data_IF_420564301690
#
_entry.id   IF_420564301690
#
_cell.length_a   1.000
_cell.length_b   1.000
_cell.length_c   1.000
_cell.angle_alpha   90.00
_cell.angle_beta   90.00
_cell.angle_gamma   90.00
#
_symmetry.space_group_name_H-M   'P 1'
#
loop_
_entity.id
_entity.type
_entity.pdbx_description
1 polymer ?
#
# COMPACT_ATOMS: atom_id res chain seq x y z
N UNK A 1 13.88 -4.85 6.36
CA UNK A 1 13.10 -3.58 6.93
C UNK A 1 12.88 -3.24 8.49
N UNK A 2 12.95 -2.51 8.91
CA UNK A 2 12.90 -2.22 9.95
C UNK A 2 11.52 -0.85 9.98
N UNK A 3 10.59 -0.52 11.31
CA UNK A 3 9.70 0.13 11.22
C UNK A 3 9.80 1.58 10.76
N UNK A 4 10.89 2.02 10.84
CA UNK A 4 11.39 3.41 10.41
C UNK A 4 11.66 3.54 8.86
N UNK A 5 12.11 2.62 8.49
CA UNK A 5 12.52 2.04 6.68
C UNK A 5 11.00 2.06 6.09
N UNK A 6 10.27 1.44 7.05
CA UNK A 6 8.82 0.71 6.07
C UNK A 6 8.16 2.17 6.17
N UNK A 7 7.87 2.72 7.38
CA UNK A 7 7.30 3.97 7.25
C UNK A 7 7.75 5.24 6.27
N UNK A 8 8.86 5.00 5.76
CA UNK A 8 9.46 6.18 4.90
C UNK A 8 9.00 5.63 3.27
N UNK A 9 8.84 4.18 3.43
CA UNK A 9 8.88 3.81 2.00
C UNK A 9 7.57 3.74 1.90
N UNK A 10 6.29 3.22 2.69
CA UNK A 10 5.19 3.79 2.90
C UNK A 10 5.20 5.07 2.35
N UNK A 11 5.41 6.12 3.16
CA UNK A 11 4.83 7.80 2.69
C UNK A 11 5.90 8.48 0.70
N UNK A 12 6.73 7.56 0.87
CA UNK A 12 6.82 7.47 -0.77
C UNK A 12 6.21 6.64 -1.72
N UNK A 13 5.67 5.70 -1.38
CA UNK A 13 4.47 5.35 -2.41
C UNK A 13 3.30 6.22 -2.58
N UNK A 14 2.52 6.67 -1.55
CA UNK A 14 1.74 6.80 -1.40
C UNK A 14 1.78 8.30 -1.67
N UNK A 15 3.00 8.57 -2.31
CA UNK A 15 2.85 10.17 -3.21
C UNK A 15 3.17 9.88 -4.47
N UNK A 16 3.91 8.83 -4.76
CA UNK A 16 3.91 8.22 -6.53
C UNK A 16 3.28 7.60 -7.01
N UNK A 17 1.94 6.59 -6.13
CA UNK A 17 0.72 6.46 -6.63
C UNK A 17 -0.49 7.11 -7.28
N UNK A 18 -0.19 8.50 -6.89
CA UNK A 18 -0.76 9.66 -7.81
C UNK A 18 -0.38 9.70 -9.08
N UNK A 19 0.70 9.43 -9.36
CA UNK A 19 1.34 9.43 -11.01
C UNK A 19 1.22 8.50 -11.65
N UNK A 20 0.21 7.28 -11.78
CA UNK A 20 -0.10 6.57 -11.96
C UNK A 20 -0.76 6.64 -13.09
N UNK A 21 -0.18 5.50 -14.59
CA UNK A 21 -1.06 5.59 -15.12
C UNK A 21 -1.42 4.03 -15.52
N UNK A 22 -2.04 4.14 -17.13
CA UNK A 22 -2.06 2.53 -17.43
C UNK A 22 -1.36 2.29 -18.01
N UNK A 23 -0.30 2.75 -18.31
CA UNK A 23 1.01 1.91 -18.46
C UNK A 23 1.72 1.27 -17.49
N UNK A 24 1.77 2.25 -16.40
CA UNK A 24 3.09 1.64 -15.21
C UNK A 24 1.67 1.20 -14.22
N UNK A 25 0.72 1.56 -14.16
CA UNK A 25 0.08 0.86 -12.88
C UNK A 25 0.61 -0.61 -12.26
N UNK A 26 0.68 -1.14 -13.49
CA UNK A 26 0.17 -2.85 -12.89
C UNK A 26 1.65 -3.07 -12.43
N UNK A 27 2.74 -2.98 -13.05
CA UNK A 27 3.89 -2.99 -12.45
C UNK A 27 4.40 -2.76 -11.14
N UNK A 28 3.68 -1.05 -10.97
CA UNK A 28 4.19 -0.41 -9.31
C UNK A 28 2.82 -1.11 -8.52
N UNK A 29 1.71 -1.40 -9.02
CA UNK A 29 1.21 -1.83 -8.03
C UNK A 29 1.19 -3.50 -7.65
N UNK A 30 2.04 -4.10 -8.33
CA UNK A 30 2.81 -5.68 -8.28
C UNK A 30 4.21 -5.44 -7.15
N UNK A 31 4.67 -4.72 -6.98
CA UNK A 31 5.43 -4.14 -6.35
C UNK A 31 5.50 -3.35 -5.16
N UNK A 32 4.75 -2.50 -4.86
CA UNK A 32 3.65 -2.30 -3.67
C UNK A 32 2.96 -3.44 -2.72
N UNK A 33 2.15 -4.15 -3.03
CA UNK A 33 1.90 -5.37 -2.76
C UNK A 33 1.92 -6.02 -2.15
N UNK A 34 3.24 -6.62 -2.72
CA UNK A 34 4.82 -7.23 -2.68
C UNK A 34 5.42 -6.94 -0.67
N UNK A 35 5.53 -5.82 -0.97
CA UNK A 35 6.41 -4.90 -0.30
C UNK A 35 5.27 -4.90 1.32
N UNK A 36 3.98 -4.43 0.96
CA UNK A 36 2.62 -4.62 2.30
C UNK A 36 2.92 -5.85 2.44
N UNK A 37 3.03 -6.70 1.64
CA UNK A 37 2.32 -8.45 2.03
C UNK A 37 3.45 -8.89 2.80
N UNK A 38 4.71 -8.62 2.44
CA UNK A 38 5.94 -9.15 3.36
C UNK A 38 6.41 -8.56 4.24
N UNK A 39 6.91 -7.17 4.51
CA UNK A 39 7.53 -6.20 5.23
C UNK A 39 6.18 -5.90 5.99
N UNK A 40 5.10 -5.34 5.93
CA UNK A 40 3.69 -4.71 6.48
C UNK A 40 3.24 -5.91 7.67
N UNK A 41 2.88 -7.30 6.93
CA UNK A 41 2.32 -7.78 7.99
C UNK A 41 3.47 -8.25 8.53
N UNK A 42 4.90 -8.61 8.44
CA UNK A 42 5.77 -8.91 9.70
C UNK A 42 5.89 -8.16 10.74
N UNK A 43 5.79 -6.44 10.20
CA UNK A 43 6.28 -5.45 11.20
C UNK A 43 4.72 -5.54 12.16
N UNK A 44 2.98 -5.37 10.90
CA UNK A 44 2.18 -5.04 12.23
C UNK A 44 2.33 -6.54 13.04
N UNK A 45 2.55 -7.69 12.80
CA UNK A 45 2.76 -8.66 14.02
C UNK A 45 3.76 -8.18 14.90
N UNK A 46 5.09 -7.78 14.57
CA UNK A 46 6.15 -7.21 15.86
C UNK A 46 5.66 -6.24 16.51
N UNK A 47 5.36 -5.10 16.11
CA UNK A 47 5.36 -4.10 16.17
C UNK A 47 3.42 -3.59 16.80
N UNK A 48 2.22 -4.50 16.71
CA UNK A 48 1.36 -4.50 17.10
C UNK A 48 0.50 -3.36 16.24
N UNK A 49 0.50 -3.12 14.74
CA UNK A 49 0.35 -1.78 14.52
C UNK A 49 -1.13 -1.50 13.62
N UNK A 50 -1.78 -2.63 14.65
CA UNK A 50 -3.28 -2.64 13.85
C UNK A 50 -3.70 -2.13 12.66
N UNK A 51 -2.96 -2.78 11.07
CA UNK A 51 -3.00 -2.48 10.39
C UNK A 51 -3.67 -3.62 9.43
N UNK A 52 -3.72 -4.64 10.01
CA UNK A 52 -4.33 -5.99 9.21
C UNK A 52 -5.52 -5.49 7.90
N UNK A 53 -6.53 -4.71 8.36
CA UNK A 53 -7.54 -4.56 7.64
C UNK A 53 -7.07 -3.96 6.28
N UNK A 54 -6.05 -2.89 6.57
CA UNK A 54 -5.20 -2.38 5.18
C UNK A 54 -4.63 -3.50 4.23
N UNK A 55 -3.76 -4.27 5.29
CA UNK A 55 -3.34 -5.37 3.92
C UNK A 55 -4.50 -5.70 3.39
N UNK A 56 -5.76 -6.18 4.42
CA UNK A 56 -6.46 -7.78 3.98
C UNK A 56 -6.91 -6.77 2.28
N UNK A 57 -7.32 -5.95 2.32
CA UNK A 57 -7.35 -5.26 0.86
C UNK A 57 -6.40 -5.19 -0.56
N UNK A 58 -5.22 -5.25 -0.01
CA UNK A 58 -3.91 -5.33 -0.82
C UNK A 58 -3.97 -6.80 -0.76
N UNK A 59 -3.78 -7.53 -0.04
CA UNK A 59 -3.91 -9.25 0.40
C UNK A 59 -4.68 -9.74 -0.52
N UNK A 60 -5.97 -9.76 -0.71
CA UNK A 60 -7.17 -10.28 -1.64
C UNK A 60 -7.70 -9.47 -3.12
N UNK A 61 -7.35 -8.36 -3.49
CA UNK A 61 -7.47 -7.71 -4.51
C UNK A 61 -6.11 -8.56 -5.65
N UNK A 62 -6.94 -9.74 -6.03
CA UNK A 62 -5.62 -10.59 -6.66
C UNK A 62 -4.99 -9.40 -7.80
N UNK A 63 -3.94 -9.40 -8.14
CA UNK A 63 -3.10 -9.45 -8.85
C UNK A 63 -3.38 -9.34 -10.31
N UNK A 64 -4.02 -10.49 -10.53
CA UNK A 64 -4.60 -10.60 -12.33
C UNK A 64 -5.73 -9.96 -11.85
N UNK A 65 -6.72 -9.15 -10.73
CA UNK A 65 -7.88 -8.80 -11.51
C UNK A 65 -7.22 -7.09 -11.71
N UNK A 66 -5.78 -6.83 -11.55
CA UNK A 66 -5.17 -5.42 -12.67
C UNK A 66 -4.63 -5.89 -13.70
N UNK A 67 -4.92 -6.84 -14.31
CA UNK A 67 -3.71 -7.52 -15.13
C UNK A 67 -4.47 -6.78 -16.87
N UNK A 68 -5.88 -7.02 -16.30
CA UNK A 68 -6.95 -6.35 -17.65
C UNK A 68 -6.62 -5.20 -17.57
N UNK A 69 -6.46 -4.41 -19.12
CA UNK A 69 -6.30 -2.75 -18.78
C UNK A 69 -7.44 -2.32 -18.21
N UNK A 70 -7.66 -1.53 -16.73
CA UNK A 70 -8.15 -0.86 -16.50
C UNK A 70 -8.52 0.62 -17.17
N UNK A 71 -10.00 0.85 -17.16
CA UNK A 71 -9.79 1.97 -17.71
C UNK A 71 -9.25 3.19 -17.30
N UNK A 72 -9.40 4.73 -17.47
CA UNK A 72 -9.24 5.19 -16.70
C UNK A 72 -9.31 5.81 -15.29
N UNK A 73 -10.94 5.90 -15.39
CA UNK A 73 -11.62 5.68 -14.40
C UNK A 73 -11.56 5.20 -13.21
N UNK A 74 -11.32 3.21 -13.00
CA UNK A 74 -11.39 2.25 -12.56
C UNK A 74 -9.87 2.20 -11.83
N UNK A 75 -8.57 2.97 -13.02
CA UNK A 75 -7.59 3.08 -12.59
C UNK A 75 -7.32 3.97 -11.20
N UNK A 76 -8.18 5.29 -11.75
CA UNK A 76 -8.38 6.41 -10.75
C UNK A 76 -9.18 5.58 -9.16
N UNK A 77 -9.82 4.87 -9.40
CA UNK A 77 -11.12 4.59 -7.91
C UNK A 77 -9.84 3.68 -7.28
N UNK A 78 -8.65 3.16 -7.89
CA UNK A 78 -8.09 2.21 -7.48
C UNK A 78 -6.94 3.03 -6.49
N UNK A 79 -6.33 3.95 -7.14
CA UNK A 79 -5.50 4.83 -6.95
C UNK A 79 -5.80 5.74 -5.27
N UNK A 80 -7.48 6.14 -5.52
CA UNK A 80 -7.21 6.39 -4.17
C UNK A 80 -8.03 5.66 -3.32
N UNK A 81 -8.09 4.31 -3.65
CA UNK A 81 -8.50 3.64 -2.16
C UNK A 81 -7.01 3.16 -1.85
N UNK A 82 -6.34 3.24 -2.60
CA UNK A 82 -4.81 2.67 -2.01
C UNK A 82 -4.45 3.67 -1.09
N UNK A 83 -4.51 4.91 -1.81
CA UNK A 83 -3.77 6.17 -1.12
C UNK A 83 -4.43 6.01 0.26
N UNK A 84 -5.98 6.22 0.19
CA UNK A 84 -6.86 5.71 1.73
C UNK A 84 -5.97 5.02 2.54
N UNK A 85 -6.08 3.73 2.25
CA UNK A 85 -4.80 2.90 2.77
C UNK A 85 -3.82 2.82 3.41
N UNK A 86 -2.73 3.71 2.66
CA UNK A 86 -1.53 4.07 2.76
C UNK A 86 -1.36 4.84 4.16
N UNK A 87 -2.30 6.12 3.95
CA UNK A 87 -2.13 7.35 4.59
C UNK A 87 -2.84 6.83 6.17
N UNK A 88 -3.63 5.77 6.33
CA UNK A 88 -4.26 4.77 7.09
C UNK A 88 -2.85 4.85 8.04
N UNK A 89 -2.33 3.43 7.30
CA UNK A 89 -1.42 2.78 7.41
C UNK A 89 0.01 3.59 8.23
N UNK A 90 0.20 5.13 7.46
CA UNK A 90 1.10 5.78 8.17
C UNK A 90 0.64 6.50 9.21
N UNK A 91 -0.41 6.65 9.48
CA UNK A 91 -1.05 7.54 10.37
C UNK A 91 -0.95 6.35 12.24
N UNK A 92 -1.08 5.37 11.72
CA UNK A 92 -0.87 4.31 12.76
C UNK A 92 0.46 3.90 12.81
N UNK A 93 1.76 3.72 12.17
CA UNK A 93 2.84 3.65 12.30
C UNK A 93 3.55 5.13 13.05
N UNK A 94 3.26 6.46 12.80
CA UNK A 94 3.61 7.51 13.23
C UNK A 94 3.57 7.46 14.66
N UNK A 95 1.84 7.45 15.17
CA UNK A 95 1.39 7.06 16.25
C UNK A 95 2.11 6.47 17.42
N UNK A 96 2.76 4.96 16.63
CA UNK A 96 3.14 4.18 17.27
C UNK A 96 4.65 4.54 17.32
N UNK A 97 5.27 5.08 16.91
CA UNK A 97 6.62 5.89 16.96
C UNK A 97 6.66 7.10 17.66
N UNK A 98 5.68 7.87 17.86
CA UNK A 98 5.57 8.78 18.44
C UNK A 98 5.73 8.78 20.48
N UNK A 99 5.09 7.39 20.72
CA UNK A 99 4.61 7.57 22.11
C UNK A 99 5.61 5.98 22.67
#
# INVERSE_FOLDING_TARGET
MIIEEFLKQIKMESLDIEDLTTRNYYTYLDRLFKMIAYDGDRLNRKHNLLITPYLQYISNTRRDDFRDDLSKTELQEVIDSLKTDLDCMIFRIETILAG
#
